data_IF_252070508981
#
_entry.id   IF_252070508981
#
_cell.length_a   1.000
_cell.length_b   1.000
_cell.length_c   1.000
_cell.angle_alpha   90.00
_cell.angle_beta   90.00
_cell.angle_gamma   90.00
#
_symmetry.space_group_name_H-M   'P 1'
#
loop_
_entity.id
_entity.type
_entity.pdbx_description
1 polymer ?
#
# COMPACT_ATOMS: atom_id res chain seq x y z
N UNK A 1 58.11 0.90 -32.04
CA UNK A 1 56.80 1.64 -32.44
C UNK A 1 55.89 0.63 -32.77
N UNK A 2 54.74 0.97 -32.14
CA UNK A 2 53.14 0.14 -32.40
C UNK A 2 52.80 -0.94 -31.55
N UNK A 3 52.94 -1.05 -30.32
CA UNK A 3 52.01 -1.47 -29.42
C UNK A 3 50.58 -0.73 -29.37
N UNK A 4 50.50 0.55 -29.04
CA UNK A 4 49.41 1.43 -29.13
C UNK A 4 48.18 1.13 -30.38
N UNK A 5 48.50 0.60 -31.47
CA UNK A 5 47.75 0.07 -32.51
C UNK A 5 47.09 -0.71 -32.30
N UNK A 6 47.37 -1.62 -31.03
CA UNK A 6 46.43 -2.83 -31.29
C UNK A 6 45.58 -2.64 -30.22
N UNK A 7 45.24 -1.66 -29.27
CA UNK A 7 43.86 -1.05 -28.68
C UNK A 7 43.08 -0.41 -29.22
N UNK A 8 43.24 0.18 -30.40
CA UNK A 8 42.40 1.09 -31.02
C UNK A 8 41.05 0.19 -31.64
N UNK A 9 41.09 -1.04 -31.99
CA UNK A 9 40.62 -1.86 -32.64
C UNK A 9 39.98 -3.31 -32.19
N UNK A 10 39.97 -2.99 -30.39
CA UNK A 10 39.56 -4.17 -29.56
C UNK A 10 38.19 -3.42 -29.56
N UNK A 11 36.72 -3.89 -30.37
CA UNK A 11 35.23 -3.80 -29.85
C UNK A 11 34.82 -4.47 -28.78
N UNK A 12 35.45 -5.65 -28.36
CA UNK A 12 35.16 -6.45 -27.35
C UNK A 12 35.20 -5.28 -25.60
N UNK A 13 36.37 -4.75 -25.80
CA UNK A 13 36.38 -3.92 -24.94
C UNK A 13 35.20 -2.59 -24.61
N UNK A 14 35.27 -1.82 -25.90
CA UNK A 14 33.87 -0.83 -26.08
C UNK A 14 32.66 -1.79 -25.39
N UNK A 15 32.42 -2.90 -26.03
CA UNK A 15 30.76 -3.76 -25.60
C UNK A 15 30.71 -4.02 -23.91
N UNK A 16 32.23 -4.19 -23.44
CA UNK A 16 32.16 -4.71 -22.03
C UNK A 16 31.94 -3.07 -21.29
N UNK A 17 32.48 -2.25 -21.83
CA UNK A 17 32.03 -1.12 -21.42
C UNK A 17 30.73 -0.91 -21.02
N UNK A 18 30.08 -0.73 -22.41
CA UNK A 18 28.46 -0.35 -22.39
C UNK A 18 27.65 -0.92 -21.84
N UNK A 19 28.07 -2.88 -21.89
CA UNK A 19 27.44 -3.57 -21.15
C UNK A 19 27.33 -3.21 -19.38
N UNK A 20 28.87 -2.78 -18.71
CA UNK A 20 28.89 -2.51 -17.28
C UNK A 20 28.01 -1.39 -16.95
N UNK A 21 27.98 -0.51 -17.76
CA UNK A 21 27.18 0.86 -17.40
C UNK A 21 25.45 0.64 -17.74
N UNK A 22 25.21 -0.01 -18.67
CA UNK A 22 23.86 -0.84 -18.74
C UNK A 22 23.10 -1.58 -17.82
N UNK A 23 23.93 -2.48 -17.20
CA UNK A 23 23.48 -3.36 -16.50
C UNK A 23 23.27 -2.47 -14.61
N UNK A 24 23.96 -1.90 -14.10
CA UNK A 24 23.67 -1.03 -12.83
C UNK A 24 22.22 -0.03 -12.94
N UNK A 25 22.00 0.68 -14.30
CA UNK A 25 20.82 1.09 -14.96
C UNK A 25 19.47 0.07 -14.87
N UNK A 26 19.53 -0.81 -15.32
CA UNK A 26 18.53 -1.82 -15.25
C UNK A 26 18.26 -2.66 -14.27
N UNK A 27 19.14 -2.45 -13.35
CA UNK A 27 18.76 -3.46 -12.06
C UNK A 27 18.12 -2.54 -11.24
N UNK A 28 18.58 -0.95 -10.89
CA UNK A 28 17.75 -0.04 -10.97
C UNK A 28 16.71 0.59 -11.07
N UNK A 29 16.36 0.36 -12.82
CA UNK A 29 15.09 0.46 -12.92
C UNK A 29 14.10 -1.13 -12.68
N UNK A 30 14.77 -1.85 -12.61
CA UNK A 30 13.81 -3.21 -11.91
C UNK A 30 13.03 -3.04 -10.85
N UNK A 31 13.89 -2.97 -9.90
CA UNK A 31 14.12 -2.62 -8.65
C UNK A 31 12.87 -1.28 -8.04
N UNK A 32 13.33 -0.02 -8.88
CA UNK A 32 11.83 0.90 -8.69
C UNK A 32 10.51 0.18 -9.36
N UNK A 33 10.35 -0.64 -10.29
CA UNK A 33 9.01 -1.48 -10.41
C UNK A 33 8.60 -2.23 -9.47
N UNK A 34 9.84 -3.08 -8.98
CA UNK A 34 9.07 -4.16 -7.62
C UNK A 34 8.54 -2.79 -6.21
N UNK A 35 9.13 -1.97 -6.46
CA UNK A 35 9.37 -0.71 -5.22
C UNK A 35 7.60 -0.36 -5.38
N UNK A 36 7.38 0.37 -6.75
CA UNK A 36 5.94 0.25 -7.29
C UNK A 36 4.83 -0.64 -6.97
N UNK A 37 5.28 -2.03 -7.37
CA UNK A 37 4.47 -2.64 -7.29
C UNK A 37 4.27 -3.25 -5.47
N UNK A 38 4.98 -2.87 -4.88
CA UNK A 38 4.66 -3.28 -3.69
C UNK A 38 3.72 -2.37 -2.96
N UNK A 39 3.59 -0.96 -3.37
CA UNK A 39 3.01 0.48 -3.20
C UNK A 39 1.02 -0.04 -3.72
N UNK A 40 1.08 -0.34 -5.02
CA UNK A 40 -0.52 -0.63 -5.61
C UNK A 40 -0.62 -2.21 -4.27
N UNK A 41 -0.14 -3.04 -4.08
CA UNK A 41 -0.43 -4.20 -3.43
C UNK A 41 -0.86 -3.59 -1.72
N UNK A 42 -0.06 -2.43 -1.37
CA UNK A 42 -0.48 -1.83 -0.15
C UNK A 42 -1.92 -0.97 -0.47
N UNK A 43 -1.75 -0.56 -1.10
CA UNK A 43 -3.07 0.36 -1.40
C UNK A 43 -4.36 -0.73 -1.63
N UNK A 44 -4.29 -1.88 -2.42
CA UNK A 44 -5.04 -2.92 -2.21
C UNK A 44 -5.51 -3.38 -0.87
N UNK A 45 -4.73 -3.63 -0.29
CA UNK A 45 -5.04 -4.45 1.38
C UNK A 45 -5.68 -3.16 1.86
N UNK A 46 -5.18 -1.76 1.89
CA UNK A 46 -5.73 -0.72 2.55
C UNK A 46 -7.76 -0.62 1.65
N UNK A 47 -8.02 -0.61 0.57
CA UNK A 47 -9.13 -1.04 0.12
C UNK A 47 -10.02 -2.20 0.88
N UNK A 48 -9.25 -2.87 0.72
CA UNK A 48 -9.88 -4.83 1.60
C UNK A 48 -10.82 -4.23 2.78
N UNK A 49 -9.19 -3.96 3.56
CA UNK A 49 -9.90 -3.35 5.08
C UNK A 49 -11.11 -2.33 5.20
N UNK A 50 -10.64 -1.56 4.36
CA UNK A 50 -12.11 -0.08 4.48
C UNK A 50 -13.60 -1.23 3.77
N UNK A 51 -13.69 -1.89 2.82
CA UNK A 51 -14.48 -2.78 2.16
C UNK A 51 -15.16 -3.85 2.92
N UNK A 52 -14.01 -4.26 3.94
CA UNK A 52 -14.82 -5.26 5.25
C UNK A 52 -15.35 -4.59 6.50
N UNK A 53 -14.84 -3.45 6.74
CA UNK A 53 -15.50 -2.38 8.04
C UNK A 53 -16.76 -1.87 7.36
N UNK A 54 -16.66 -1.22 5.67
CA UNK A 54 -17.46 -0.99 5.42
C UNK A 54 -18.79 -1.41 5.10
N UNK A 55 -18.64 -2.97 4.51
CA UNK A 55 -20.03 -3.87 4.46
C UNK A 55 -20.46 -4.54 6.40
N UNK A 56 -19.49 -4.21 7.37
CA UNK A 56 -19.95 -4.68 8.68
C UNK A 56 -20.72 -3.23 9.14
N UNK A 57 -20.31 -2.28 8.83
CA UNK A 57 -20.46 -1.47 9.69
C UNK A 57 -22.46 -1.03 8.86
N UNK A 58 -22.72 -1.70 7.42
CA UNK A 58 -24.03 -1.64 6.95
C UNK A 58 -24.79 -2.73 6.91
N UNK A 59 -24.46 -3.64 8.07
CA UNK A 59 -25.45 -4.71 8.29
C UNK A 59 -26.05 -4.42 9.54
N UNK A 60 -27.30 -4.92 10.05
CA UNK A 60 -27.81 -4.99 10.88
C UNK A 60 -27.36 -6.14 11.95
N UNK A 61 -26.73 -6.16 12.92
CA UNK A 61 -26.91 -6.69 13.94
C UNK A 61 -27.80 -7.33 14.93
N UNK A 62 -28.59 -8.42 14.45
CA UNK A 62 -29.59 -9.06 15.67
C UNK A 62 -30.65 -8.30 15.80
N UNK A 63 -31.39 -7.98 14.86
CA UNK A 63 -32.68 -7.87 14.72
C UNK A 63 -33.81 -8.76 15.04
N UNK A 64 -34.38 -9.08 16.05
CA UNK A 64 -35.89 -10.11 15.51
C UNK A 64 -36.91 -8.76 15.40
N UNK A 65 -37.60 -9.37 14.57
CA UNK A 65 -38.59 -8.68 13.88
C UNK A 65 -39.58 -7.31 14.21
N UNK A 66 -39.10 -7.38 15.75
CA UNK A 66 -39.91 -6.00 16.99
C UNK A 66 -38.74 -5.08 17.20
N UNK A 67 -37.29 -5.57 17.37
CA UNK A 67 -36.19 -4.58 17.44
C UNK A 67 -35.46 -3.85 16.65
N UNK A 68 -35.40 -2.53 16.63
CA UNK A 68 -34.55 -1.43 15.52
C UNK A 68 -32.89 -2.46 15.60
N UNK A 69 -32.98 -2.31 14.28
CA UNK A 69 -31.50 -1.97 13.44
C UNK A 69 -30.05 -2.01 14.56
N UNK A 70 -29.77 -3.31 15.14
CA UNK A 70 -28.77 -2.50 15.90
C UNK A 70 -27.19 -2.08 15.22
N UNK A 71 -26.81 -1.12 15.21
CA UNK A 71 -25.59 -0.42 14.25
C UNK A 71 -24.38 -1.23 15.18
N UNK A 72 -23.72 -1.89 14.39
CA UNK A 72 -22.69 -2.30 14.90
C UNK A 72 -21.44 -1.92 15.62
N UNK A 73 -20.62 -1.98 16.27
CA UNK A 73 -19.97 -1.31 17.32
C UNK A 73 -18.25 -0.64 17.05
N UNK A 74 -18.24 0.39 17.10
CA UNK A 74 -16.71 1.13 16.79
C UNK A 74 -15.89 -0.52 16.55
N UNK A 75 -15.90 -0.61 17.40
CA UNK A 75 -15.19 -1.93 17.89
C UNK A 75 -14.92 -2.72 16.85
N UNK A 76 -15.93 -3.30 16.71
CA UNK A 76 -16.25 -4.80 15.79
C UNK A 76 -16.14 -4.58 14.50
N UNK A 77 -16.09 -3.47 13.69
CA UNK A 77 -16.21 -2.47 12.40
C UNK A 77 -14.76 -2.44 12.20
N UNK A 78 -13.66 -1.82 13.87
CA UNK A 78 -12.45 -2.06 13.44
C UNK A 78 -11.36 -3.52 13.49
N UNK A 79 -11.99 -3.96 14.14
CA UNK A 79 -11.87 -5.41 14.19
C UNK A 79 -12.03 -6.46 13.22
N UNK A 80 -12.95 -6.03 12.17
CA UNK A 80 -12.88 -6.39 10.57
C UNK A 80 -12.03 -5.66 9.97
N UNK A 81 -11.82 -4.54 10.01
CA UNK A 81 -10.49 -3.54 9.32
C UNK A 81 -9.47 -4.51 9.16
N UNK A 82 -9.26 -4.26 10.85
CA UNK A 82 -7.73 -5.33 11.17
C UNK A 82 -7.69 -6.67 10.43
N UNK A 83 -8.45 -7.19 10.58
CA UNK A 83 -8.29 -9.26 10.04
C UNK A 83 -8.40 -8.66 8.62
N UNK A 84 -8.82 -7.87 8.38
CA UNK A 84 -8.64 -7.95 6.69
C UNK A 84 -7.91 -7.17 6.21
N UNK A 85 -7.29 -6.62 6.38
CA UNK A 85 -5.54 -6.15 5.97
C UNK A 85 -4.66 -7.22 5.44
N UNK A 86 -4.51 -6.38 4.43
CA UNK A 86 -3.00 -6.99 4.33
C UNK A 86 -1.63 -5.96 3.21
N UNK A 87 -0.87 -6.22 3.02
CA UNK A 87 0.20 -5.53 3.03
C UNK A 87 1.66 -6.32 2.69
N UNK A 88 2.58 -5.38 2.03
CA UNK A 88 4.13 -5.59 1.85
C UNK A 88 4.63 -5.65 3.63
N UNK A 89 5.57 -6.48 4.60
CA UNK A 89 5.75 -6.25 5.71
C UNK A 89 6.90 -5.24 6.12
N UNK A 90 7.40 -4.35 4.51
CA UNK A 90 8.64 -3.37 5.17
C UNK A 90 8.19 -2.24 5.20
N UNK A 91 6.52 -1.78 5.35
CA UNK A 91 5.62 -0.85 5.70
C UNK A 91 4.85 -0.82 6.72
N UNK A 92 4.25 -0.01 7.52
CA UNK A 92 3.88 -0.06 8.53
C UNK A 92 1.77 0.57 8.06
N UNK A 93 0.89 -0.48 8.49
CA UNK A 93 -0.65 -0.17 8.12
C UNK A 93 -1.30 -0.08 9.21
N UNK A 94 -1.46 1.03 9.12
CA UNK A 94 -2.08 1.58 10.57
C UNK A 94 -3.93 1.63 10.06
N UNK A 95 -4.97 0.88 11.01
CA UNK A 95 -6.43 1.15 10.82
C UNK A 95 -6.70 2.04 12.18
N UNK A 96 -6.87 3.37 11.50
CA UNK A 96 -7.83 4.25 12.62
C UNK A 96 -9.40 3.89 13.53
N UNK A 97 -8.97 3.73 14.75
CA UNK A 97 -10.46 2.95 15.20
C UNK A 97 -11.41 4.25 14.69
N UNK A 98 -12.50 3.96 14.26
CA UNK A 98 -13.67 4.37 13.75
C UNK A 98 -14.34 5.08 14.43
N UNK A 99 -14.76 6.45 14.45
CA UNK A 99 -15.66 7.43 15.18
C UNK A 99 -16.99 7.29 14.75
N UNK A 100 -17.89 7.31 15.20
CA UNK A 100 -19.65 7.37 14.91
C UNK A 100 -19.98 8.96 15.46
N UNK A 101 -20.34 9.61 14.59
CA UNK A 101 -20.74 10.83 14.84
C UNK A 101 -21.86 10.69 15.15
N UNK A 102 -22.30 10.99 16.72
CA UNK A 102 -23.61 10.80 17.39
C UNK A 102 -24.76 11.87 16.55
N UNK A 103 -25.77 10.89 16.19
CA UNK A 103 -26.46 12.08 15.85
C UNK A 103 -26.52 12.08 14.39
N UNK A 104 -25.35 11.61 13.60
CA UNK A 104 -24.92 11.40 11.99
C UNK A 104 -25.23 10.57 11.17
N UNK A 105 -25.64 9.94 11.79
CA UNK A 105 -26.34 8.55 11.25
C UNK A 105 -24.91 8.22 9.75
N UNK A 106 -23.55 8.33 10.28
CA UNK A 106 -22.76 7.71 9.54
C UNK A 106 -21.26 7.66 10.32
N UNK A 107 -20.33 6.78 9.72
CA UNK A 107 -18.79 6.75 10.50
C UNK A 107 -17.91 6.68 9.23
N UNK A 108 -16.62 7.47 9.37
CA UNK A 108 -15.80 7.40 8.83
C UNK A 108 -14.62 6.83 9.46
N UNK A 109 -14.40 5.73 8.33
CA UNK A 109 -13.17 4.74 8.39
C UNK A 109 -12.05 5.18 7.17
N UNK A 110 -10.71 5.00 8.59
CA UNK A 110 -9.60 5.27 7.41
C UNK A 110 -8.65 4.53 8.58
N UNK A 111 -7.70 4.77 7.19
CA UNK A 111 -6.80 3.51 7.10
C UNK A 111 -5.27 4.20 6.69
N UNK A 112 -4.37 4.07 7.14
CA UNK A 112 -2.81 4.87 6.71
C UNK A 112 -2.05 3.79 6.39
N UNK A 113 -0.99 4.15 5.82
CA UNK A 113 0.19 3.19 5.12
C UNK A 113 1.42 4.15 4.66
N UNK A 114 2.66 3.62 5.61
CA UNK A 114 3.78 4.56 5.38
C UNK A 114 4.35 3.37 5.06
N UNK A 115 6.09 4.12 4.26
CA UNK A 115 6.91 3.03 3.71
C UNK A 115 7.87 3.93 3.54
N UNK A 116 8.71 3.43 3.49
CA UNK A 116 10.45 4.61 3.07
C UNK A 116 10.73 4.06 2.17
N UNK A 117 11.02 4.01 1.04
CA UNK A 117 11.86 3.37 -0.13
C UNK A 117 13.10 3.75 0.12
N UNK A 118 13.62 1.88 -0.38
CA UNK A 118 15.07 1.74 -0.52
C UNK A 118 14.94 1.24 -2.04
N UNK A 119 16.07 2.08 -2.37
CA UNK A 119 16.91 1.86 -4.00
C UNK A 119 18.53 1.18 -3.09
N UNK A 120 18.69 0.13 -4.12
CA UNK A 120 19.89 -0.19 -3.76
C UNK A 120 21.20 0.44 -3.44
N UNK A 121 21.75 1.92 -4.05
CA UNK A 121 22.27 2.83 -3.64
C UNK A 121 21.94 3.92 -2.56
N UNK A 122 21.00 4.53 -2.51
CA UNK A 122 20.22 5.48 -1.55
C UNK A 122 18.69 4.93 -1.24
N UNK A 123 18.64 5.75 0.55
CA UNK A 123 17.14 6.01 0.59
C UNK A 123 16.44 6.96 -0.28
N UNK A 124 15.18 6.70 -0.58
CA UNK A 124 14.24 7.38 -1.18
C UNK A 124 13.63 7.59 -0.10
N UNK A 125 12.35 8.76 -0.86
CA UNK A 125 11.53 9.03 -0.01
C UNK A 125 10.58 8.34 0.83
N UNK A 126 9.64 9.34 2.20
CA UNK A 126 8.72 8.31 3.10
C UNK A 126 7.87 8.35 1.87
N UNK A 127 7.25 7.57 1.82
CA UNK A 127 5.66 7.65 1.35
C UNK A 127 4.52 7.27 2.21
N UNK A 128 3.39 8.14 2.34
CA UNK A 128 2.33 8.28 3.22
C UNK A 128 1.02 7.75 2.47
N UNK A 129 0.42 7.32 2.57
CA UNK A 129 -0.79 6.72 1.70
C UNK A 129 -2.29 6.76 2.86
N UNK A 130 -2.83 7.55 2.49
CA UNK A 130 -4.04 7.64 3.44
C UNK A 130 -5.04 7.48 2.38
N UNK A 131 -6.05 6.83 3.20
CA UNK A 131 -7.22 6.71 2.18
C UNK A 131 -8.70 6.51 3.55
N UNK A 132 -9.75 7.14 3.19
CA UNK A 132 -10.99 7.67 4.26
C UNK A 132 -12.19 6.94 3.15
N UNK A 133 -13.22 6.23 3.88
CA UNK A 133 -13.89 6.32 3.34
C UNK A 133 -15.08 6.40 4.60
N UNK A 134 -16.73 7.51 4.16
CA UNK A 134 -17.52 7.66 4.85
C UNK A 134 -18.62 6.55 4.71
N UNK A 135 -19.18 5.98 5.48
CA UNK A 135 -20.33 4.75 5.79
C UNK A 135 -21.64 5.50 6.55
N UNK A 136 -22.77 5.41 5.49
CA UNK A 136 -23.87 5.62 6.61
C UNK A 136 -24.29 4.19 7.03
N UNK A 137 -24.63 4.67 8.41
CA UNK A 137 -25.21 3.15 9.08
C UNK A 137 -26.74 3.71 8.85
N UNK A 138 -27.21 2.64 9.32
CA UNK A 138 -28.98 2.30 9.53
C UNK A 138 -29.39 3.24 10.94
N UNK A 139 -29.85 4.05 10.70
CA UNK A 139 -30.47 4.89 12.20
C UNK A 139 -31.79 3.91 12.44
#
# INVERSE_FOLDING_TARGET
>A
MSRFSLIRRDQNGAAAIEFAIAVPILVTLIWGIFQLACLFWANAGMQNALGAGARLATLCQGGTSTTQCAVPSATAVYNSMVAAKFGPNDGTMTVVMPTPTAGSGFMDLEVTYQRTMNFLFFTGPTINLDRKKRVYTVS
#
